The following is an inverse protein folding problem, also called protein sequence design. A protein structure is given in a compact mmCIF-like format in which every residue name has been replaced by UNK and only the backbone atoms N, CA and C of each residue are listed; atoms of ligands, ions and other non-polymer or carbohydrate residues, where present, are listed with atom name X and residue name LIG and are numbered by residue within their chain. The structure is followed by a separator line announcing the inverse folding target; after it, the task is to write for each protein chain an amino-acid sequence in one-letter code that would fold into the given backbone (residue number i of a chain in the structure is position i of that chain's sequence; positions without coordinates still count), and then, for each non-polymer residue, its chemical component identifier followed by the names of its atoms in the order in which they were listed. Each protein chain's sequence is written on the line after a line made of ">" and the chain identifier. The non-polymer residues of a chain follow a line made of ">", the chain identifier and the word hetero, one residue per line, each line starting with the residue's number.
data_IF_465449908194
#
_entry.id   IF_465449908194
#
_cell.length_a   1.000
_cell.length_b   1.000
_cell.length_c   1.000
_cell.angle_alpha   90.00
_cell.angle_beta   90.00
_cell.angle_gamma   90.00
#
_symmetry.space_group_name_H-M   'P 1'
#
loop_
_entity.id
_entity.type
_entity.pdbx_description
1 polymer ?
#
# COMPACT_ATOMS: atom_id res chain seq x y z
N UNK A 1 -25.94 -4.08 8.16
CA UNK A 1 -24.89 -2.87 8.68
C UNK A 1 -24.19 -3.97 7.95
N UNK A 2 -22.88 -4.89 7.99
CA UNK A 2 -21.91 -5.28 7.72
C UNK A 2 -21.82 -5.77 5.95
N UNK A 3 -23.36 -6.37 6.16
CA UNK A 3 -23.45 -6.79 4.46
C UNK A 3 -23.95 -5.90 3.57
N UNK A 4 -24.29 -4.44 4.13
CA UNK A 4 -25.01 -3.29 3.26
C UNK A 4 -23.62 -2.30 2.95
N UNK A 5 -22.60 -2.62 3.89
CA UNK A 5 -21.39 -1.82 3.47
C UNK A 5 -20.54 -3.02 2.21
N UNK A 6 -20.45 -4.00 2.77
CA UNK A 6 -19.87 -4.80 1.64
C UNK A 6 -20.36 -4.63 0.33
N UNK A 7 -21.60 -4.44 -0.06
CA UNK A 7 -22.19 -4.38 -0.93
C UNK A 7 -21.91 -3.22 -1.49
N UNK A 8 -22.25 -1.93 -0.77
CA UNK A 8 -22.05 -0.47 -1.40
C UNK A 8 -20.38 0.09 -1.42
N UNK A 9 -19.77 -1.27 -0.76
CA UNK A 9 -18.19 -1.12 -0.87
C UNK A 9 -17.44 -1.89 -2.36
N UNK A 10 -17.92 -2.85 -2.90
CA UNK A 10 -18.09 -3.62 -4.06
C UNK A 10 -18.30 -2.50 -5.06
N UNK A 11 -19.58 -2.08 -5.24
CA UNK A 11 -19.87 -0.85 -6.22
C UNK A 11 -18.98 0.50 -6.38
N UNK A 12 -18.62 0.97 -4.89
CA UNK A 12 -17.04 1.90 -5.17
C UNK A 12 -16.22 1.42 -5.58
N UNK A 13 -15.43 0.01 -5.43
CA UNK A 13 -14.12 -0.12 -5.93
C UNK A 13 -14.38 -0.29 -7.48
N UNK A 14 -15.36 -0.99 -8.14
CA UNK A 14 -15.65 -1.37 -9.62
C UNK A 14 -16.02 0.37 -10.32
N UNK A 15 -16.54 1.19 -9.78
CA UNK A 15 -17.02 2.25 -10.32
C UNK A 15 -15.43 3.42 -9.99
N UNK A 16 -14.42 2.62 -9.34
CA UNK A 16 -13.16 3.80 -9.15
C UNK A 16 -11.51 3.13 -9.28
N UNK A 17 -12.02 1.66 -9.37
CA UNK A 17 -10.33 0.96 -9.74
C UNK A 17 -9.86 1.46 -11.06
N UNK A 18 -10.32 1.83 -12.18
CA UNK A 18 -9.62 1.60 -12.81
C UNK A 18 -9.13 3.16 -12.83
N UNK A 19 -9.44 4.50 -11.89
CA UNK A 19 -9.19 5.74 -11.91
C UNK A 19 -8.01 5.83 -10.92
N UNK A 20 -8.26 5.21 -9.61
CA UNK A 20 -7.34 4.53 -8.95
C UNK A 20 -5.75 3.81 -9.74
N UNK A 21 -6.27 3.09 -10.04
CA UNK A 21 -4.58 2.26 -10.79
C UNK A 21 -4.25 3.12 -11.45
N UNK A 22 -5.15 4.02 -12.58
CA UNK A 22 -4.56 5.01 -13.59
C UNK A 22 -3.78 5.95 -12.93
N UNK A 23 -3.79 6.33 -11.78
CA UNK A 23 -3.19 7.47 -11.08
C UNK A 23 -1.83 6.82 -10.20
N UNK A 24 -2.61 5.81 -9.57
CA UNK A 24 -1.15 5.07 -8.93
C UNK A 24 -0.16 5.26 -10.39
N UNK A 25 -0.55 4.47 -11.13
CA UNK A 25 0.72 4.31 -12.14
C UNK A 25 1.35 5.13 -12.71
N UNK A 26 0.73 6.64 -12.63
CA UNK A 26 1.17 7.85 -13.28
C UNK A 26 2.30 8.82 -12.26
N UNK A 27 1.82 8.03 -11.04
CA UNK A 27 2.67 8.53 -9.53
C UNK A 27 3.96 7.80 -9.45
N UNK A 28 3.99 6.40 -9.54
CA UNK A 28 5.12 5.54 -9.56
C UNK A 28 5.69 4.75 -10.83
N UNK A 29 5.18 4.81 -11.80
CA UNK A 29 5.43 4.69 -13.14
C UNK A 29 5.70 2.98 -13.98
N UNK A 30 5.84 2.30 -12.10
CA UNK A 30 5.55 0.57 -12.42
C UNK A 30 4.45 0.14 -11.25
N UNK A 31 4.04 -0.95 -13.03
CA UNK A 31 2.74 -1.76 -12.65
C UNK A 31 2.51 -2.44 -11.19
N UNK A 32 3.89 -3.24 -10.90
CA UNK A 32 3.55 -3.64 -9.33
C UNK A 32 3.41 -3.06 -8.45
N UNK A 33 4.42 -1.48 -8.49
CA UNK A 33 4.03 -0.06 -7.37
C UNK A 33 2.19 -0.16 -7.68
N UNK A 34 2.42 0.34 -8.62
CA UNK A 34 0.77 0.77 -9.22
C UNK A 34 -0.40 -0.22 -8.38
N UNK A 35 -0.05 -1.64 -8.34
CA UNK A 35 -1.49 -2.76 -7.87
C UNK A 35 -1.35 -2.29 -6.38
N UNK A 36 -0.13 -2.74 -5.85
CA UNK A 36 0.35 -2.92 -4.40
C UNK A 36 -0.44 -0.96 -3.91
N UNK A 37 -0.10 0.12 -4.39
CA UNK A 37 -0.62 1.00 -3.96
C UNK A 37 -2.22 1.50 -3.96
N UNK A 38 -2.42 1.09 -4.79
CA UNK A 38 -4.19 1.04 -5.52
C UNK A 38 -4.89 0.01 -3.98
N UNK A 39 -4.11 -1.26 -4.14
CA UNK A 39 -4.60 -1.95 -3.27
C UNK A 39 -4.67 -1.53 -1.65
N UNK A 40 -3.89 -0.52 -1.53
CA UNK A 40 -3.25 -0.02 -0.03
C UNK A 40 -4.91 0.52 0.18
N UNK A 41 -4.83 1.52 -1.13
CA UNK A 41 -6.02 2.76 -0.84
C UNK A 41 -7.03 2.71 -0.68
N UNK A 42 -7.44 1.04 -1.57
CA UNK A 42 -8.37 0.68 -1.03
C UNK A 42 -9.14 0.17 0.44
N UNK A 43 -7.87 -1.10 0.57
CA UNK A 43 -8.10 -1.42 2.35
C UNK A 43 -8.21 -0.58 3.14
N UNK A 44 -7.46 0.72 2.30
CA UNK A 44 -7.74 1.74 3.88
C UNK A 44 -9.18 2.45 4.09
N UNK A 45 -9.82 2.48 2.31
CA UNK A 45 -11.12 3.52 2.32
C UNK A 45 -12.22 2.36 2.88
N UNK A 46 -11.71 1.30 2.64
CA UNK A 46 -12.64 0.31 3.27
C UNK A 46 -13.27 0.46 5.20
N UNK A 47 -11.86 0.35 5.40
CA UNK A 47 -11.24 0.39 6.98
C UNK A 47 -12.09 1.97 7.55
N UNK A 48 -11.66 2.98 6.79
CA UNK A 48 -12.27 4.49 6.98
C UNK A 48 -13.74 4.67 7.09
N UNK A 49 -14.59 3.94 5.88
CA UNK A 49 -16.24 3.58 5.76
C UNK A 49 -16.53 3.01 7.19
N UNK A 50 -15.62 1.89 7.49
CA UNK A 50 -16.30 1.29 9.18
C UNK A 50 -16.47 2.21 10.31
N UNK A 51 -15.84 3.49 10.23
CA UNK A 51 -15.61 4.04 10.87
C UNK A 51 -16.82 5.36 10.99
N UNK A 52 -17.34 5.83 9.44
CA UNK A 52 -18.18 6.71 9.32
C UNK A 52 -19.68 6.40 9.17
N UNK A 53 -20.04 7.44 10.33
CA UNK A 53 -22.02 7.76 9.98
C UNK A 53 -22.39 7.88 9.09
N UNK A 54 -23.58 7.20 9.06
CA UNK A 54 -24.51 7.24 7.67
C UNK A 54 -24.36 8.81 6.68
N UNK A 55 -24.73 9.27 7.31
CA UNK A 55 -24.59 11.29 6.84
C UNK A 55 -23.71 11.56 6.48
N UNK A 56 -22.05 10.88 6.77
CA UNK A 56 -21.03 11.47 6.41
C UNK A 56 -20.55 10.89 4.82
N UNK A 57 -21.55 9.25 5.03
CA UNK A 57 -20.84 8.77 3.54
C UNK A 57 -21.60 9.55 2.48
N UNK A 58 -23.09 9.62 2.58
CA UNK A 58 -23.51 10.52 1.84
C UNK A 58 -23.41 11.56 1.21
N UNK A 59 -22.77 12.75 2.12
CA UNK A 59 -21.73 13.67 1.86
C UNK A 59 -20.48 13.53 1.17
N UNK A 60 -20.25 11.90 1.01
CA UNK A 60 -18.56 11.87 0.23
C UNK A 60 -18.67 12.16 -0.90
N UNK A 61 -17.74 13.04 -1.63
CA UNK A 61 -17.04 12.55 -2.96
C UNK A 61 -16.50 11.80 -3.28
N UNK A 62 -16.72 10.53 -3.94
CA UNK A 62 -15.88 9.14 -3.68
C UNK A 62 -14.83 9.05 -4.25
N UNK A 63 -14.76 9.86 -5.51
CA UNK A 63 -13.24 10.20 -6.52
C UNK A 63 -11.92 10.85 -5.59
N UNK A 64 -12.22 11.96 -5.18
CA UNK A 64 -11.98 12.96 -4.99
C UNK A 64 -10.73 12.79 -3.29
N UNK A 65 -11.93 12.03 -3.01
CA UNK A 65 -12.00 10.92 -1.41
C UNK A 65 -10.36 10.08 -1.40
N UNK A 66 -10.56 8.91 -2.40
CA UNK A 66 -10.26 7.74 -2.91
C UNK A 66 -8.59 8.26 -3.27
N UNK A 67 -8.80 9.56 -4.28
CA UNK A 67 -7.25 10.24 -4.49
C UNK A 67 -6.68 10.27 -3.32
N UNK A 68 -7.47 10.78 -2.85
CA UNK A 68 -6.50 11.58 -1.55
C UNK A 68 -5.96 10.84 -0.69
N UNK A 69 -6.89 9.26 -0.55
CA UNK A 69 -5.85 8.37 0.14
C UNK A 69 -4.77 7.73 -0.53
N UNK A 70 -4.80 7.44 -1.76
CA UNK A 70 -3.98 7.27 -2.87
C UNK A 70 -2.46 8.12 -2.76
N UNK A 71 -2.87 9.19 -2.68
CA UNK A 71 -1.25 10.06 -2.83
C UNK A 71 -0.95 10.25 -1.26
N UNK A 72 -2.02 10.33 -0.39
CA UNK A 72 -1.55 9.50 1.27
C UNK A 72 -0.15 8.98 1.55
N UNK A 73 -1.18 7.49 0.75
CA UNK A 73 -0.24 5.75 0.37
C UNK A 73 0.97 6.22 -0.24
N UNK A 74 1.35 6.67 -1.57
CA UNK A 74 2.13 7.11 -2.07
C UNK A 74 3.17 7.76 -1.48
N UNK A 75 2.92 9.07 -0.53
CA UNK A 75 3.64 10.20 0.01
C UNK A 75 4.30 9.23 1.22
N UNK A 76 3.77 8.59 2.16
CA UNK A 76 4.48 7.36 3.20
C UNK A 76 5.06 6.88 2.56
N UNK A 77 4.50 5.82 0.95
CA UNK A 77 5.75 4.62 0.69
C UNK A 77 7.11 5.40 0.71
N UNK A 78 7.16 6.65 -0.51
CA UNK A 78 8.06 7.46 -0.41
C UNK A 78 9.01 7.71 0.92
N UNK A 79 8.54 8.05 1.84
CA UNK A 79 9.34 8.63 3.24
C UNK A 79 9.64 7.14 3.90
N UNK A 80 9.30 6.41 3.48
CA UNK A 80 9.65 4.85 3.88
C UNK A 80 10.71 4.47 3.62
N UNK A 81 10.52 4.79 1.46
CA UNK A 81 11.83 4.49 1.43
C UNK A 81 13.35 5.23 1.57
N UNK A 82 12.73 6.55 2.09
CA UNK A 82 13.97 7.34 2.51
C UNK A 82 14.43 7.27 3.45
N UNK A 83 13.49 6.71 4.83
CA UNK A 83 14.36 6.02 5.52
C UNK A 83 14.99 4.75 5.88
N UNK A 84 15.00 4.06 4.74
CA UNK A 84 15.45 2.70 4.63
C UNK A 84 17.06 2.47 4.72
N UNK A 85 17.94 2.36 5.71
CA UNK A 85 18.77 2.31 5.72
C UNK A 85 19.51 1.63 4.13
N UNK A 86 20.22 2.51 3.33
CA UNK A 86 21.52 1.33 2.47
C UNK A 86 21.59 -0.03 2.98
N UNK A 87 20.96 -0.90 2.25
CA UNK A 87 21.33 -2.37 2.80
C UNK A 87 22.75 -2.46 1.98
N UNK A 88 24.03 -2.32 2.30
CA UNK A 88 25.02 -2.14 1.75
C UNK A 88 25.22 -3.57 1.21
N UNK A 89 25.99 -4.36 0.25
CA UNK A 89 26.48 -5.59 -0.18
C UNK A 89 26.68 -5.91 1.37
N UNK A 90 26.07 -7.49 1.39
CA UNK A 90 26.56 -8.01 3.04
C UNK A 90 27.56 -8.65 2.25
N UNK A 91 28.90 -7.95 2.64
CA UNK A 91 29.85 -8.53 3.28
C UNK A 91 30.13 -9.43 3.66
N UNK A 92 30.60 -10.99 2.46
CA UNK A 92 30.60 -12.33 2.86
C UNK A 92 31.49 -12.46 4.07
N UNK A 93 30.80 -12.85 5.03
CA UNK A 93 31.88 -12.90 6.53
C UNK A 93 32.08 -14.27 6.58
N UNK A 94 34.05 -14.16 6.25
CA UNK A 94 34.48 -15.17 6.17
C UNK A 94 34.12 -16.70 7.22
N UNK A 95 33.82 -17.75 6.99
CA UNK A 95 33.30 -18.93 7.63
C UNK A 95 34.50 -18.68 9.10
N UNK A 96 34.12 -18.80 10.03
CA UNK A 96 34.99 -19.45 10.72
C UNK A 96 35.93 -20.72 10.78
N UNK A 97 37.37 -20.54 10.87
CA UNK A 97 38.09 -22.01 10.38
C UNK A 97 37.41 -23.49 11.56
N UNK A 98 37.30 -24.30 10.72
CA UNK A 98 37.24 -24.77 11.47
C UNK A 98 37.94 -25.77 12.55
N UNK A 99 37.47 -26.33 13.73
CA UNK A 99 38.58 -26.02 14.64
C UNK A 99 39.29 -27.89 14.62
N UNK A 100 39.31 -28.68 13.43
CA UNK A 100 39.77 -30.07 13.50
C UNK A 100 41.32 -30.08 13.11
N UNK A 101 41.90 -29.38 12.17
CA UNK A 101 43.84 -29.82 12.22
C UNK A 101 44.01 -29.84 13.09
N UNK A 102 44.15 -30.79 14.21
CA UNK A 102 45.15 -30.51 15.43
C UNK A 102 46.12 -31.80 14.43
N UNK A 103 47.14 -31.43 14.15
CA UNK A 103 48.55 -31.67 13.92
C UNK A 103 48.80 -33.47 14.47
N UNK A 104 49.65 -34.11 13.69
CA UNK A 104 50.09 -35.27 14.82
C UNK A 104 49.75 -36.61 15.26
#
# INVERSE_FOLDING_TARGET
>A
MARDLDAGFADLYEAYRGAVFSTALRLCGRWAEAEDLSAEAFLRAYRALCGYERERIEGLRPRAWLLTILANVWRNSLRSAARRPATGPIEDAPDPPDPGEGVE
#
